data_IF_486446565878
#
_entry.id   IF_486446565878
#
_cell.length_a   1.000
_cell.length_b   1.000
_cell.length_c   1.000
_cell.angle_alpha   90.00
_cell.angle_beta   90.00
_cell.angle_gamma   90.00
#
_symmetry.space_group_name_H-M   'P 1'
#
loop_
_entity.id
_entity.type
_entity.pdbx_description
1 polymer ?
#
# COMPACT_ATOMS: atom_id res chain seq x y z
N UNK A 1 15.15 -14.50 1.38
CA UNK A 1 15.39 -13.96 2.85
C UNK A 1 14.56 -15.28 4.03
N UNK A 2 15.21 -15.29 4.88
CA UNK A 2 13.99 -16.15 6.20
C UNK A 2 12.96 -14.96 6.61
N UNK A 3 12.20 -15.85 6.70
CA UNK A 3 10.94 -14.37 7.42
C UNK A 3 11.03 -13.56 8.76
N UNK A 4 11.90 -14.26 9.42
CA UNK A 4 12.28 -13.99 10.63
C UNK A 4 13.47 -12.29 10.13
N UNK A 5 14.25 -12.33 9.40
CA UNK A 5 14.72 -11.15 8.77
C UNK A 5 13.64 -10.43 7.82
N UNK A 6 13.26 -10.26 7.47
CA UNK A 6 11.88 -9.76 6.75
C UNK A 6 10.76 -9.06 8.18
N UNK A 7 10.71 -9.75 9.11
CA UNK A 7 9.87 -9.63 10.21
C UNK A 7 11.13 -8.63 11.25
N UNK A 8 12.06 -8.47 11.28
CA UNK A 8 13.50 -7.76 11.92
C UNK A 8 13.20 -6.26 11.97
N UNK A 9 13.46 -6.38 10.11
CA UNK A 9 12.91 -5.43 9.13
C UNK A 9 11.94 -4.31 9.42
N UNK A 10 10.68 -4.88 9.02
CA UNK A 10 9.44 -4.42 8.62
C UNK A 10 8.40 -4.13 10.22
N UNK A 11 9.12 -4.80 10.91
CA UNK A 11 8.16 -4.83 12.51
C UNK A 11 8.16 -2.94 12.89
N UNK A 12 9.17 -2.87 13.29
CA UNK A 12 9.74 -1.44 13.56
C UNK A 12 9.45 -0.14 12.61
N UNK A 13 8.87 -0.71 11.06
CA UNK A 13 8.43 0.33 10.43
C UNK A 13 6.89 -0.29 9.97
N UNK A 14 6.36 -1.08 10.54
CA UNK A 14 4.47 -0.88 11.02
C UNK A 14 4.28 -0.70 12.11
N UNK A 15 5.11 -0.83 13.10
CA UNK A 15 5.36 0.03 14.82
C UNK A 15 4.91 1.24 14.43
N UNK A 16 5.96 2.38 13.64
CA UNK A 16 6.10 3.48 13.70
C UNK A 16 4.77 3.94 12.32
N UNK A 17 4.29 3.34 11.74
CA UNK A 17 3.27 3.46 10.83
C UNK A 17 1.67 3.43 11.69
N UNK A 18 1.80 2.71 12.40
CA UNK A 18 0.62 2.78 14.07
C UNK A 18 0.80 3.75 14.53
N UNK A 19 1.82 3.91 15.43
CA UNK A 19 2.32 5.28 16.18
C UNK A 19 2.14 6.78 15.55
N UNK A 20 2.74 6.81 13.87
CA UNK A 20 2.38 7.71 13.58
C UNK A 20 0.55 8.32 13.08
N UNK A 21 -0.66 7.14 12.99
CA UNK A 21 -1.69 7.03 13.17
C UNK A 21 -2.57 7.17 14.13
N UNK A 22 -1.83 7.26 15.67
CA UNK A 22 -2.14 7.45 16.47
C UNK A 22 -3.10 8.77 16.84
N UNK A 23 -4.19 9.23 17.35
CA UNK A 23 -4.73 10.18 17.59
C UNK A 23 -4.47 10.55 19.44
N UNK A 24 -4.55 9.51 19.69
CA UNK A 24 -4.98 9.08 21.57
C UNK A 24 -4.41 7.94 21.84
N UNK A 25 -3.67 7.98 22.92
CA UNK A 25 -3.07 6.52 23.61
C UNK A 25 -4.34 5.04 23.20
N UNK A 26 -5.55 5.50 23.27
CA UNK A 26 -6.34 4.57 23.30
C UNK A 26 -7.02 4.52 21.22
N UNK A 27 -6.32 5.77 20.47
CA UNK A 27 -7.31 5.70 19.47
C UNK A 27 -6.66 5.93 18.04
N UNK A 28 -6.48 5.21 17.29
CA UNK A 28 -5.58 4.86 16.01
C UNK A 28 -6.63 5.38 14.71
N UNK A 29 -6.35 6.71 13.66
CA UNK A 29 -6.64 6.73 12.51
C UNK A 29 -6.45 5.77 11.55
N UNK A 30 -7.17 4.78 11.46
CA UNK A 30 -7.53 4.03 10.45
C UNK A 30 -7.46 4.31 9.05
N UNK A 31 -7.71 5.25 8.84
CA UNK A 31 -7.54 6.02 7.54
C UNK A 31 -6.19 6.32 7.14
N UNK A 32 -5.78 7.14 7.91
CA UNK A 32 -4.37 7.47 7.87
C UNK A 32 -3.22 6.22 7.63
N UNK A 33 -3.54 5.19 8.80
CA UNK A 33 -2.89 4.12 8.67
C UNK A 33 -3.09 3.48 7.29
N UNK A 34 -4.11 3.25 6.56
CA UNK A 34 -4.19 2.37 5.35
C UNK A 34 -3.91 3.48 4.12
N UNK A 35 -3.68 4.40 4.36
CA UNK A 35 -2.68 5.47 3.46
C UNK A 35 -0.98 5.26 3.84
N UNK A 36 -0.46 4.78 4.74
CA UNK A 36 0.97 4.43 4.98
C UNK A 36 0.95 3.04 4.18
N UNK A 37 0.64 2.67 4.73
CA UNK A 37 0.61 0.91 4.96
C UNK A 37 0.53 0.69 3.01
N UNK A 38 -0.56 1.17 2.58
CA UNK A 38 -0.49 1.01 0.60
C UNK A 38 0.62 2.58 0.34
N UNK A 39 1.44 3.02 1.12
CA UNK A 39 2.07 3.62 0.63
C UNK A 39 3.68 2.87 1.04
N UNK A 40 3.65 2.30 1.60
CA UNK A 40 4.88 1.33 2.03
C UNK A 40 5.09 0.01 1.16
N UNK A 41 3.65 -0.48 0.81
CA UNK A 41 3.72 -1.49 -0.31
C UNK A 41 3.95 -1.22 -1.57
N UNK A 42 3.58 0.29 -2.25
CA UNK A 42 3.60 0.78 -3.49
C UNK A 42 5.19 0.30 -3.29
N UNK A 43 5.99 1.46 -2.39
CA UNK A 43 7.38 1.64 -2.28
C UNK A 43 8.17 0.39 -2.63
N UNK A 44 8.18 -0.92 -1.83
CA UNK A 44 8.60 -1.93 -1.83
C UNK A 44 8.14 -2.92 -2.93
N UNK A 45 7.14 -2.31 -3.85
CA UNK A 45 7.03 -3.25 -5.08
C UNK A 45 7.49 -2.68 -6.37
N UNK A 46 7.68 -1.12 -6.13
CA UNK A 46 8.33 -0.36 -7.01
C UNK A 46 9.22 -0.54 -7.42
N UNK A 47 10.50 -0.76 -5.86
CA UNK A 47 11.87 -1.26 -5.74
C UNK A 47 12.30 -2.02 -4.11
N UNK A 48 12.11 -3.14 -4.42
CA UNK A 48 12.28 -3.88 -3.73
C UNK A 48 13.65 -4.01 -3.16
N UNK A 49 14.26 -3.46 -3.75
CA UNK A 49 16.19 -3.57 -3.35
C UNK A 49 16.10 -2.32 -2.51
N UNK A 50 15.87 -1.06 -3.06
CA UNK A 50 15.97 -0.04 -2.13
C UNK A 50 15.24 -0.09 -0.47
N UNK A 51 14.19 -0.88 -1.01
CA UNK A 51 13.25 -1.54 0.95
C UNK A 51 14.66 -2.67 1.05
N UNK A 52 15.09 -3.08 0.73
CA UNK A 52 15.99 -3.94 0.79
C UNK A 52 15.72 -5.66 1.29
N UNK A 53 14.87 -5.82 0.12
CA UNK A 53 14.12 -7.22 -0.19
C UNK A 53 14.21 -7.68 -1.20
N UNK A 54 14.36 -8.78 -1.90
CA UNK A 54 14.64 -9.28 -3.44
C UNK A 54 13.28 -9.67 -3.43
N UNK A 55 13.32 -9.60 -4.97
CA UNK A 55 12.08 -9.95 -5.65
C UNK A 55 10.71 -10.93 -5.43
N UNK A 56 11.95 -12.09 -5.01
CA UNK A 56 11.07 -13.61 -4.86
C UNK A 56 11.16 -13.40 -2.90
N UNK A 57 11.31 -12.61 -2.53
CA UNK A 57 10.67 -12.40 -1.35
C UNK A 57 9.63 -11.45 -0.90
N UNK A 58 8.97 -10.89 -1.93
CA UNK A 58 7.89 -9.97 -1.49
C UNK A 58 6.60 -10.75 -1.42
N UNK A 59 6.48 -12.21 -1.78
CA UNK A 59 5.27 -12.96 -1.33
C UNK A 59 5.03 -13.02 0.31
N UNK A 60 6.25 -13.44 0.61
CA UNK A 60 6.63 -13.68 2.04
C UNK A 60 6.48 -12.62 2.77
N UNK A 61 6.83 -11.30 1.95
CA UNK A 61 6.60 -9.81 3.00
C UNK A 61 5.04 -9.66 2.35
N UNK A 62 4.10 -9.94 1.81
CA UNK A 62 2.85 -9.74 1.31
C UNK A 62 2.64 -10.19 2.36
N UNK A 63 2.38 -11.46 2.75
CA UNK A 63 1.77 -12.10 3.77
C UNK A 63 1.98 -11.99 5.49
N UNK A 64 3.37 -11.51 5.93
CA UNK A 64 4.01 -10.67 7.17
C UNK A 64 3.04 -9.77 6.72
N UNK A 65 3.13 -8.93 6.29
CA UNK A 65 2.55 -7.73 6.22
C UNK A 65 1.12 -7.54 6.52
N UNK A 66 0.39 -8.63 5.83
CA UNK A 66 -0.79 -8.45 6.11
C UNK A 66 -1.40 -9.36 7.56
N UNK A 67 -0.54 -10.34 8.13
CA UNK A 67 -1.02 -10.85 9.13
C UNK A 67 -0.37 -9.48 10.19
N UNK A 68 0.43 -8.66 10.13
CA UNK A 68 0.78 -7.47 11.20
C UNK A 68 -0.17 -6.15 11.29
N UNK A 69 -0.73 -6.11 9.83
CA UNK A 69 -1.65 -5.17 9.91
C UNK A 69 -3.52 -6.03 10.20
N UNK A 70 -3.43 -6.94 9.68
CA UNK A 70 -4.81 -7.49 10.31
C UNK A 70 -5.47 -7.21 11.72
N UNK A 71 -4.34 -6.98 12.43
CA UNK A 71 -4.98 -6.80 14.14
C UNK A 71 -5.60 -5.49 14.09
N UNK A 72 -5.24 -4.17 13.19
CA UNK A 72 -5.44 -3.03 13.45
C UNK A 72 -6.77 -2.90 12.46
N UNK A 73 -6.97 -3.42 10.77
CA UNK A 73 -7.63 -3.42 10.22
C UNK A 73 -8.79 -4.29 10.06
N UNK A 74 -8.75 -6.07 10.80
CA UNK A 74 -9.93 -6.41 10.59
C UNK A 74 -10.27 -7.21 9.55
N UNK A 75 -8.98 -7.37 8.17
CA UNK A 75 -9.61 -8.31 7.17
C UNK A 75 -8.40 -8.62 6.88
N UNK A 76 -8.55 -10.17 6.37
CA UNK A 76 -7.68 -11.32 6.37
C UNK A 76 -6.92 -11.05 4.86
N UNK A 77 -7.36 -10.24 3.94
CA UNK A 77 -6.63 -9.41 2.69
C UNK A 77 -6.88 -7.84 2.89
N UNK A 78 -5.64 -7.64 4.05
CA UNK A 78 -5.73 -6.09 4.58
C UNK A 78 -5.08 -5.45 3.67
N UNK A 79 -3.79 -5.69 3.07
CA UNK A 79 -3.22 -4.99 1.71
C UNK A 79 -4.67 -5.04 0.87
N UNK A 80 -4.58 -5.56 0.28
CA UNK A 80 -5.97 -5.43 -0.66
C UNK A 80 -6.81 -4.45 -0.42
N UNK A 81 -7.80 -4.33 0.81
CA UNK A 81 -8.12 -3.62 1.92
C UNK A 81 -8.17 -2.25 1.52
N UNK A 82 -6.87 -2.01 2.08
CA UNK A 82 -5.90 -0.41 1.45
C UNK A 82 -6.71 0.13 0.28
N UNK A 83 -5.73 -0.87 -0.97
CA UNK A 83 -6.27 -0.52 -2.10
C UNK A 83 -7.70 0.07 -2.55
N UNK A 84 -8.60 -0.80 -2.07
CA UNK A 84 -9.99 -0.95 -2.14
C UNK A 84 -10.66 0.72 -1.64
N UNK A 85 -10.05 0.74 -0.32
CA UNK A 85 -10.17 1.52 0.66
C UNK A 85 -9.57 3.50 -0.67
N UNK A 86 -8.44 3.02 -0.76
CA UNK A 86 -8.20 4.07 -2.02
C UNK A 86 -8.52 4.31 -2.85
N UNK A 87 -9.41 3.45 -3.57
CA UNK A 87 -10.16 3.70 -5.32
C UNK A 87 -11.61 3.80 -4.26
N UNK A 88 -11.97 4.47 -2.92
CA UNK A 88 -13.26 4.56 -2.71
C UNK A 88 -13.22 6.37 -2.52
N UNK A 89 -14.50 6.90 -2.70
CA UNK A 89 -14.79 8.16 -2.21
C UNK A 89 -14.14 8.89 -0.94
N UNK A 90 -13.93 7.39 0.04
CA UNK A 90 -13.30 7.83 1.40
C UNK A 90 -12.24 8.01 1.46
N UNK A 91 -11.02 7.04 0.72
CA UNK A 91 -10.07 6.94 0.50
C UNK A 91 -9.72 8.58 -0.44
N UNK A 92 -10.38 8.93 -1.28
CA UNK A 92 -10.22 10.36 -1.93
C UNK A 92 -10.07 11.30 -0.98
N UNK A 93 -10.72 11.14 -0.08
CA UNK A 93 -11.10 12.10 0.94
C UNK A 93 -10.11 12.05 1.78
N UNK A 94 -10.00 11.35 2.29
CA UNK A 94 -8.93 10.69 3.03
C UNK A 94 -7.25 11.01 2.96
N UNK A 95 -7.03 11.03 1.05
CA UNK A 95 -5.74 11.40 0.52
C UNK A 95 -5.86 13.01 0.53
N UNK A 96 -6.63 13.56 0.66
CA UNK A 96 -7.05 15.04 0.28
C UNK A 96 -6.63 15.69 2.23
N UNK A 97 -7.29 15.10 3.09
CA UNK A 97 -7.18 15.28 4.55
C UNK A 97 -5.71 15.05 4.77
N UNK A 98 -5.18 14.32 4.36
CA UNK A 98 -3.62 14.14 4.53
C UNK A 98 -2.79 14.82 3.64
N UNK A 99 -2.94 15.50 2.68
CA UNK A 99 -2.47 16.27 2.13
C UNK A 99 -1.26 15.61 1.11
N UNK A 100 -1.45 14.74 0.63
CA UNK A 100 -0.85 13.73 -0.26
C UNK A 100 -0.69 14.91 -1.53
N UNK A 101 0.42 14.78 -2.04
CA UNK A 101 0.61 15.29 -3.30
C UNK A 101 -0.03 14.98 -4.73
N UNK A 102 0.06 15.85 -5.68
CA UNK A 102 -0.90 14.80 -6.79
C UNK A 102 -0.09 13.65 -7.18
N UNK A 103 1.29 13.55 -7.28
CA UNK A 103 2.17 12.79 -7.87
C UNK A 103 2.07 11.35 -6.70
N UNK A 104 1.60 11.70 -5.57
CA UNK A 104 1.32 10.20 -4.82
C UNK A 104 0.65 9.83 -4.93
N UNK A 105 -1.07 10.83 -4.98
CA UNK A 105 -2.05 10.39 -5.20
C UNK A 105 -2.55 9.37 -6.73
N UNK A 106 -1.46 10.06 -6.96
CA UNK A 106 -1.74 9.43 -9.04
C UNK A 106 -0.70 7.98 -8.89
N UNK A 107 -0.07 7.60 -7.80
CA UNK A 107 0.69 6.67 -7.99
C UNK A 107 -0.29 5.54 -6.99
N UNK A 108 -0.88 5.98 -5.97
CA UNK A 108 -1.88 5.19 -5.28
C UNK A 108 -2.81 4.33 -6.04
N UNK A 109 -3.39 5.29 -6.90
CA UNK A 109 -4.40 4.67 -7.62
C UNK A 109 -4.44 4.08 -8.57
N UNK A 110 -2.50 4.14 -9.11
CA UNK A 110 -2.31 3.52 -10.07
C UNK A 110 -1.68 2.00 -9.67
N UNK A 111 -1.43 1.96 -8.49
CA UNK A 111 -1.60 0.90 -7.52
C UNK A 111 -2.74 0.17 -7.47
N UNK A 112 -3.69 0.82 -7.06
CA UNK A 112 -5.14 0.37 -7.33
C UNK A 112 -5.59 -0.55 -8.30
N UNK A 113 -5.37 0.75 -9.44
CA UNK A 113 -6.24 -0.30 -10.81
C UNK A 113 -5.53 -1.82 -11.35
N UNK A 114 -3.87 -1.26 -10.75
CA UNK A 114 -2.93 -2.55 -10.84
C UNK A 114 -3.58 -3.84 -10.12
N UNK A 115 -3.69 -4.04 -8.58
CA UNK A 115 -4.80 -5.00 -7.95
C UNK A 115 -5.96 -5.35 -7.92
N UNK A 116 -6.62 -4.41 -8.03
CA UNK A 116 -8.29 -4.81 -8.14
C UNK A 116 -8.68 -5.08 -9.33
N UNK A 117 -8.01 -4.37 -10.38
CA UNK A 117 -8.69 -4.85 -11.30
C UNK A 117 -7.59 -4.70 -12.68
N UNK A 118 -6.71 -5.83 -12.94
CA UNK A 118 -5.22 -6.27 -13.66
C UNK A 118 -5.54 -6.61 -15.25
N UNK A 119 -7.25 -6.67 -15.22
CA UNK A 119 -7.42 -6.81 -16.63
C UNK A 119 -7.81 -5.52 -17.37
N UNK A 120 -8.64 -4.69 -16.59
CA UNK A 120 -8.67 -3.46 -16.67
C UNK A 120 -7.44 -2.63 -17.40
N UNK A 121 -6.60 -3.04 -16.37
CA UNK A 121 -5.31 -1.88 -16.06
C UNK A 121 -4.54 -2.26 -17.41
N UNK A 122 -4.43 -3.46 -17.88
CA UNK A 122 -3.72 -3.66 -19.16
C UNK A 122 -4.54 -3.26 -20.40
N UNK A 123 -5.80 -3.63 -20.39
CA UNK A 123 -6.35 -2.61 -21.79
C UNK A 123 -6.21 -0.71 -21.67
N UNK A 124 -6.47 -0.74 -20.51
CA UNK A 124 -5.61 0.68 -20.46
C UNK A 124 -4.21 1.16 -20.60
N UNK A 125 -3.27 0.29 -20.16
CA UNK A 125 -2.16 0.49 -20.27
C UNK A 125 -1.79 0.39 -21.99
N UNK A 126 -2.61 -0.63 -22.97
CA UNK A 126 -2.24 -0.63 -24.37
C UNK A 126 -2.94 0.58 -25.08
N UNK A 127 -4.42 1.14 -24.54
CA UNK A 127 -4.50 2.36 -25.07
C UNK A 127 -3.66 3.88 -24.97
N UNK A 128 -3.36 3.58 -23.80
CA UNK A 128 -2.28 4.79 -23.68
C UNK A 128 -0.82 5.21 -24.89
N UNK A 129 -0.33 3.75 -24.86
CA UNK A 129 0.80 2.92 -25.69
C UNK A 129 0.64 3.55 -27.02
N UNK A 130 -0.58 3.24 -27.46
CA UNK A 130 -1.17 3.57 -29.30
C UNK A 130 -1.63 5.40 -29.62
N UNK A 131 -1.78 5.80 -28.07
CA UNK A 131 -1.92 7.40 -28.52
C UNK A 131 -0.76 7.71 -28.38
N UNK A 132 -0.09 7.12 -27.99
CA UNK A 132 1.70 7.62 -27.23
C UNK A 132 2.39 7.29 -28.80
N UNK A 133 2.15 6.56 -29.95
CA UNK A 133 2.77 6.06 -30.87
C UNK A 133 2.01 6.95 -32.07
N UNK A 134 1.43 7.89 -31.65
CA UNK A 134 0.44 8.62 -32.89
C UNK A 134 1.31 10.09 -32.79
#
# INVERSE_FOLDING_TARGET
>A
MAISDLATRFDPILEDIATRSQVTDSYLDRNLYRLYVATLWTNVVLDPHDAGVNPEDLEDLHDLVNERITDVLGSDDAIRACFEFINSKAGERAMQEARLTQNHKDLLLYFSSMILDPDGHRRWMETISENSTR
#
